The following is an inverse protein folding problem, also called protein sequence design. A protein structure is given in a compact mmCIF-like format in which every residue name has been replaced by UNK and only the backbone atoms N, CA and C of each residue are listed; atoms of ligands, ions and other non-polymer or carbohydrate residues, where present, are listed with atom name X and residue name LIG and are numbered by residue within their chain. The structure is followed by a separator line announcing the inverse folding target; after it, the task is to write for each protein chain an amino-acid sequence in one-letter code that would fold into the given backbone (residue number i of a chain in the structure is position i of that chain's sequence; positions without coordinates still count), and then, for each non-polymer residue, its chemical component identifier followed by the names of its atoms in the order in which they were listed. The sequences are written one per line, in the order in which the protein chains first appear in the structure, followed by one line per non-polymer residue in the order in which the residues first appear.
data_IF_109318676539
#
_entry.id   IF_109318676539
#
_cell.length_a   1.000
_cell.length_b   1.000
_cell.length_c   1.000
_cell.angle_alpha   90.00
_cell.angle_beta   90.00
_cell.angle_gamma   90.00
#
_symmetry.space_group_name_H-M   'P 1'
#
loop_
_entity.id
_entity.type
_entity.pdbx_description
1 polymer ?
#
# COMPACT_ATOMS: atom_id res chain seq x y z
N UNK A 1 -22.60 41.67 23.16
CA UNK A 1 -20.96 40.73 23.35
C UNK A 1 -21.47 39.46 23.60
N UNK A 2 -22.42 38.87 22.86
CA UNK A 2 -23.36 37.62 22.96
C UNK A 2 -22.59 36.26 21.52
N UNK A 3 -22.27 37.10 20.11
CA UNK A 3 -21.82 36.35 19.27
C UNK A 3 -20.27 35.95 19.55
N UNK A 4 -19.22 36.50 19.89
CA UNK A 4 -18.01 36.18 20.76
C UNK A 4 -18.28 35.02 21.45
N UNK A 5 -19.23 34.36 22.28
CA UNK A 5 -19.52 33.29 23.42
C UNK A 5 -19.90 32.09 22.63
N UNK A 6 -20.19 32.44 21.08
CA UNK A 6 -20.85 31.12 19.98
C UNK A 6 -19.65 30.70 19.39
N UNK A 7 -18.77 31.79 19.18
CA UNK A 7 -17.72 31.56 18.18
C UNK A 7 -16.62 30.76 18.36
N UNK A 8 -16.61 30.63 19.87
CA UNK A 8 -15.43 30.06 20.35
C UNK A 8 -15.63 28.40 20.93
N UNK A 9 -16.73 27.76 20.81
CA UNK A 9 -17.10 26.81 21.23
C UNK A 9 -16.92 25.42 19.68
N UNK A 10 -17.40 26.54 18.58
CA UNK A 10 -17.62 26.15 17.19
C UNK A 10 -15.89 25.96 16.70
N UNK A 11 -15.28 26.96 16.64
CA UNK A 11 -14.03 26.58 16.46
C UNK A 11 -13.05 25.45 17.27
N UNK A 12 -13.73 25.43 18.27
CA UNK A 12 -13.04 23.75 18.97
C UNK A 12 -13.69 22.63 18.49
N UNK A 13 -14.60 22.68 18.26
CA UNK A 13 -15.27 21.63 17.56
C UNK A 13 -14.74 21.49 15.94
N UNK A 14 -14.66 22.22 15.53
CA UNK A 14 -14.03 22.05 14.03
C UNK A 14 -12.34 21.50 13.75
N UNK A 15 -11.80 21.93 15.14
CA UNK A 15 -10.22 21.73 15.38
C UNK A 15 -9.89 19.96 15.34
N UNK A 16 -11.65 19.63 16.32
CA UNK A 16 -11.41 18.23 16.77
C UNK A 16 -11.93 16.94 15.20
N UNK A 17 -12.19 17.71 14.30
CA UNK A 17 -12.78 17.19 13.00
C UNK A 17 -11.71 16.71 12.05
N UNK A 18 -9.96 17.18 12.17
CA UNK A 18 -9.27 17.17 11.15
C UNK A 18 -7.98 16.48 11.04
N UNK A 19 -7.92 15.16 11.73
CA UNK A 19 -6.51 14.99 12.31
C UNK A 19 -6.46 13.29 11.38
N UNK A 20 -7.51 12.84 10.47
CA UNK A 20 -7.52 11.95 9.65
C UNK A 20 -7.04 11.80 8.39
N UNK A 21 -6.19 11.68 7.81
CA UNK A 21 -5.68 11.66 6.29
C UNK A 21 -7.45 10.78 5.52
N UNK A 22 -7.58 11.40 4.46
CA UNK A 22 -8.64 10.55 3.89
C UNK A 22 -8.20 8.95 2.86
N UNK A 23 -9.29 8.06 3.11
CA UNK A 23 -8.93 7.08 2.51
C UNK A 23 -8.46 6.63 0.87
N UNK A 24 -8.73 7.57 -0.15
CA UNK A 24 -8.50 7.90 -1.21
C UNK A 24 -7.06 8.72 -1.82
N UNK A 25 -6.70 9.54 -0.43
CA UNK A 25 -5.46 9.82 -0.65
C UNK A 25 -4.29 8.71 -0.35
N UNK A 26 -4.75 8.15 0.90
CA UNK A 26 -4.02 7.23 1.24
C UNK A 26 -3.65 5.65 0.12
N UNK A 27 -4.95 5.73 -0.63
CA UNK A 27 -4.47 4.63 -1.72
C UNK A 27 -3.44 4.90 -3.17
N UNK A 28 -3.96 6.25 -3.46
CA UNK A 28 -3.18 7.38 -4.32
C UNK A 28 -1.57 7.17 -3.38
N UNK A 29 -1.24 7.24 -2.87
CA UNK A 29 0.14 7.20 -2.05
C UNK A 29 0.39 5.61 -2.57
N UNK A 30 0.00 4.48 -2.42
CA UNK A 30 0.43 3.55 -2.20
C UNK A 30 1.12 2.93 -3.71
N UNK A 31 0.43 3.28 -4.91
CA UNK A 31 0.78 3.53 -6.21
C UNK A 31 2.16 3.40 -6.42
N UNK A 32 3.13 5.16 -5.99
CA UNK A 32 4.47 5.05 -6.52
C UNK A 32 5.17 3.79 -5.69
N UNK A 33 4.67 3.07 -4.75
CA UNK A 33 5.40 1.68 -4.06
C UNK A 33 5.07 0.66 -4.76
N UNK A 34 3.87 0.79 -5.27
CA UNK A 34 4.10 -1.14 -5.95
C UNK A 34 4.84 -0.49 -7.53
N UNK A 35 4.96 0.92 -8.26
CA UNK A 35 5.78 0.69 -8.90
C UNK A 35 6.82 0.04 -8.74
N UNK A 36 7.76 1.41 -7.99
CA UNK A 36 9.05 1.16 -7.71
C UNK A 36 9.40 -0.39 -7.30
N UNK A 37 8.64 -0.87 -6.10
CA UNK A 37 8.93 -2.43 -6.21
C UNK A 37 8.71 -3.20 -7.68
N UNK A 38 7.88 -3.24 -8.14
CA UNK A 38 7.44 -3.86 -9.48
C UNK A 38 9.00 -3.28 -10.15
N UNK A 39 9.92 -2.26 -10.42
CA UNK A 39 10.70 -2.00 -11.36
C UNK A 39 11.60 -2.76 -10.72
N UNK A 40 11.70 -2.57 -9.44
CA UNK A 40 13.29 -3.35 -8.82
C UNK A 40 13.37 -4.89 -8.85
N UNK A 41 12.22 -5.52 -8.71
CA UNK A 41 11.65 -7.23 -9.32
C UNK A 41 13.14 -6.82 -10.45
N UNK A 42 12.19 -6.30 -11.18
CA UNK A 42 12.19 -6.52 -12.84
C UNK A 42 13.90 -6.37 -12.88
N UNK A 43 14.72 -5.10 -12.39
CA UNK A 43 15.85 -4.74 -12.53
C UNK A 43 17.13 -6.08 -11.90
N UNK A 44 16.34 -6.10 -10.61
CA UNK A 44 16.88 -7.53 -9.93
C UNK A 44 17.18 -9.09 -10.56
N UNK A 45 16.03 -9.17 -11.14
CA UNK A 45 16.17 -10.34 -12.44
C UNK A 45 16.83 -10.29 -13.16
N UNK A 46 16.99 -9.04 -13.90
CA UNK A 46 17.90 -8.81 -15.22
C UNK A 46 19.23 -8.83 -14.67
N UNK A 47 19.88 -8.27 -13.82
CA UNK A 47 20.87 -8.21 -13.17
C UNK A 47 21.40 -9.90 -12.91
N UNK A 48 20.80 -10.52 -12.15
CA UNK A 48 21.36 -11.90 -11.96
C UNK A 48 21.01 -12.68 -12.71
N UNK A 49 20.57 -13.01 -14.02
CA UNK A 49 20.16 -13.71 -14.97
C UNK A 49 20.75 -13.63 -16.39
N UNK A 50 20.80 -11.95 -16.49
CA UNK A 50 21.18 -11.54 -17.59
C UNK A 50 20.05 -11.86 -18.83
N UNK A 51 19.26 -12.33 -18.33
CA UNK A 51 17.98 -13.20 -19.68
C UNK A 51 16.62 -12.46 -19.35
N UNK A 52 16.17 -11.57 -20.30
CA UNK A 52 14.84 -11.19 -20.58
C UNK A 52 13.90 -11.94 -21.33
N UNK A 53 13.95 -13.42 -21.82
CA UNK A 53 13.39 -14.27 -21.99
C UNK A 53 12.74 -14.75 -20.92
N UNK A 54 13.17 -14.93 -19.70
CA UNK A 54 12.87 -15.67 -18.73
C UNK A 54 11.08 -14.57 -18.08
N UNK A 55 11.65 -13.40 -17.94
CA UNK A 55 10.41 -12.42 -18.06
C UNK A 55 8.77 -12.10 -18.47
N UNK A 56 8.04 -12.03 -18.05
CA UNK A 56 6.52 -11.11 -18.43
C UNK A 56 7.22 -10.13 -19.59
N UNK A 57 6.35 -10.18 -20.65
CA UNK A 57 6.49 -8.91 -21.30
C UNK A 57 5.70 -7.73 -21.14
N UNK A 58 4.68 -7.59 -20.04
CA UNK A 58 4.19 -6.93 -18.91
C UNK A 58 4.28 -7.44 -17.64
N UNK A 59 4.97 -7.54 -16.80
CA UNK A 59 5.10 -7.57 -15.55
C UNK A 59 4.41 -6.73 -14.18
N UNK A 60 3.54 -7.57 -13.65
CA UNK A 60 2.21 -6.65 -13.12
C UNK A 60 2.46 -6.99 -11.65
N UNK A 61 1.15 -6.15 -10.93
CA UNK A 61 0.95 -7.07 -9.54
C UNK A 61 -0.51 -6.67 -9.80
N UNK A 62 -0.81 -7.36 -8.32
CA UNK A 62 -2.65 -7.66 -7.99
C UNK A 62 -2.57 -6.75 -6.55
N UNK A 63 -3.89 -6.12 -6.19
CA UNK A 63 -3.87 -5.46 -4.77
C UNK A 63 -4.71 -6.47 -4.32
N UNK A 64 -4.63 -7.55 -3.54
CA UNK A 64 -5.37 -8.46 -2.58
C UNK A 64 -6.33 -8.02 -1.40
N UNK A 65 -5.84 -7.16 -0.50
CA UNK A 65 -6.43 -6.68 0.38
C UNK A 65 -5.78 -5.36 0.36
N UNK A 66 -7.05 -4.63 0.74
CA UNK A 66 -6.93 -2.90 0.88
C UNK A 66 -7.72 -2.24 1.76
N UNK A 67 -7.05 -2.20 3.38
CA UNK A 67 -8.02 -2.15 4.43
C UNK A 67 -7.57 -0.71 4.71
N UNK A 68 -8.62 -0.21 4.89
CA UNK A 68 -8.68 1.35 5.59
C UNK A 68 -8.88 1.41 7.10
N UNK A 69 -8.78 1.32 8.06
CA UNK A 69 -8.48 1.49 9.70
C UNK A 69 -9.24 2.61 10.37
N UNK A 70 -10.29 2.37 11.06
CA UNK A 70 -10.85 3.46 12.04
C UNK A 70 -10.36 3.78 13.44
N UNK A 71 -11.15 5.27 14.41
CA UNK A 71 -10.70 5.05 15.33
C UNK A 71 -9.41 4.44 16.08
N UNK A 72 -8.96 4.01 17.31
CA UNK A 72 -8.37 3.78 18.26
C UNK A 72 -7.11 3.01 17.10
N UNK A 73 -8.17 1.97 16.33
CA UNK A 73 -7.28 1.18 15.73
C UNK A 73 -6.29 1.74 14.18
N UNK A 74 -6.50 2.89 14.49
CA UNK A 74 -5.52 3.63 12.80
C UNK A 74 -4.61 4.78 13.51
N UNK A 75 -4.25 4.83 14.85
CA UNK A 75 -3.40 5.64 15.44
C UNK A 75 -1.96 5.44 15.44
N UNK A 76 -1.61 4.70 14.91
CA UNK A 76 -0.48 4.35 14.63
C UNK A 76 -0.42 3.92 13.19
N UNK A 77 -1.34 2.69 12.75
CA UNK A 77 -1.52 2.24 11.07
C UNK A 77 -2.82 2.45 10.82
N UNK A 78 -3.31 3.44 9.83
CA UNK A 78 -4.75 3.80 9.67
C UNK A 78 -4.77 2.85 8.06
N UNK A 79 -3.51 2.14 7.52
CA UNK A 79 -4.40 1.40 6.42
C UNK A 79 -3.11 0.27 6.46
N UNK A 80 -3.87 -1.01 5.95
CA UNK A 80 -3.16 -2.30 5.32
C UNK A 80 -3.41 -2.52 3.99
N UNK A 81 -2.29 -2.83 3.06
CA UNK A 81 -2.29 -3.54 2.07
C UNK A 81 -1.31 -4.58 1.45
N UNK A 82 -2.17 -5.75 1.48
CA UNK A 82 -1.62 -6.98 0.80
C UNK A 82 -1.07 -6.91 -1.20
N UNK A 83 -0.50 -7.18 -1.55
CA UNK A 83 -0.20 -7.25 -2.68
C UNK A 83 0.80 -8.31 -3.70
N UNK A 84 0.80 -9.02 -4.78
CA UNK A 84 1.12 -10.07 -5.34
C UNK A 84 1.72 -9.14 -6.50
N UNK A 85 3.05 -9.63 -6.75
CA UNK A 85 3.43 -9.56 -7.75
C UNK A 85 4.24 -10.31 -8.52
N UNK A 86 4.01 -10.17 -9.65
CA UNK A 86 4.38 -11.14 -11.59
C UNK A 86 5.17 -10.71 -12.22
N UNK A 87 6.28 -11.57 -12.18
CA UNK A 87 7.34 -11.27 -12.78
C UNK A 87 7.70 -12.03 -13.91
N UNK A 88 7.33 -13.52 -13.87
CA UNK A 88 8.07 -14.55 -14.45
C UNK A 88 7.37 -15.21 -15.33
N UNK A 89 7.70 -15.82 -16.50
CA UNK A 89 6.97 -15.97 -17.71
C UNK A 89 6.73 -17.54 -17.53
N UNK A 90 7.95 -18.41 -17.70
CA UNK A 90 7.82 -19.53 -17.09
C UNK A 90 7.99 -20.21 -15.91
N UNK A 91 8.10 -19.31 -14.85
CA UNK A 91 8.04 -20.07 -13.59
C UNK A 91 6.77 -19.34 -13.02
N UNK A 92 5.89 -20.74 -12.28
CA UNK A 92 4.83 -20.56 -12.00
C UNK A 92 4.93 -20.09 -9.85
N UNK A 93 5.64 -18.80 -10.23
CA UNK A 93 6.14 -18.32 -8.85
C UNK A 93 5.46 -16.52 -8.93
N UNK A 94 5.03 -16.07 -7.80
CA UNK A 94 4.52 -14.58 -7.29
C UNK A 94 5.51 -14.26 -6.05
N UNK A 95 5.97 -12.99 -5.76
CA UNK A 95 6.34 -12.21 -4.47
C UNK A 95 4.87 -12.30 -4.09
N UNK A 96 5.02 -11.83 -3.04
CA UNK A 96 3.88 -10.92 -1.67
C UNK A 96 4.39 -10.08 -1.22
N UNK A 97 3.99 -8.94 -0.81
CA UNK A 97 4.56 -7.96 0.20
C UNK A 97 3.22 -7.21 0.63
N UNK A 98 3.38 -6.71 2.11
CA UNK A 98 2.10 -6.42 2.94
C UNK A 98 3.21 -5.12 3.12
N UNK A 99 2.57 -4.29 3.60
CA UNK A 99 1.95 -2.72 3.62
C UNK A 99 1.74 -2.30 4.43
N UNK A 100 1.78 -1.29 5.76
CA UNK A 100 1.51 -0.83 5.99
C UNK A 100 1.27 0.98 6.28
N UNK A 101 0.05 1.37 6.37
CA UNK A 101 0.61 2.99 5.87
C UNK A 101 0.70 3.70 7.54
N UNK A 102 1.76 4.25 7.60
CA UNK A 102 1.69 4.77 9.09
C UNK A 102 1.10 6.58 8.83
N UNK A 103 -0.02 6.85 10.55
CA UNK A 103 -0.62 7.54 10.32
C UNK A 103 0.15 9.12 10.64
N UNK A 104 0.95 8.61 11.58
CA UNK A 104 1.62 9.77 12.04
C UNK A 104 2.81 10.09 10.98
N UNK A 105 3.21 9.58 10.43
CA UNK A 105 4.76 9.84 9.00
C UNK A 105 4.26 10.05 7.61
N UNK A 106 2.69 9.57 7.65
CA UNK A 106 2.04 9.78 6.02
C UNK A 106 2.52 9.06 5.18
N UNK A 107 3.23 7.86 5.62
CA UNK A 107 3.82 6.87 4.33
C UNK A 107 3.13 5.60 4.26
N UNK A 108 3.65 4.81 3.42
CA UNK A 108 3.85 3.30 3.34
C UNK A 108 4.95 2.80 3.68
N UNK A 109 4.74 1.95 4.39
CA UNK A 109 5.74 0.79 5.06
C UNK A 109 5.78 -0.05 4.52
N UNK A 110 7.05 -1.18 4.01
CA UNK A 110 7.02 -2.45 3.88
C UNK A 110 7.49 -3.60 4.78
N UNK A 111 6.85 -3.91 5.51
CA UNK A 111 6.66 -4.97 6.85
C UNK A 111 7.06 -6.71 6.63
N UNK A 112 6.29 -7.10 5.12
CA UNK A 112 6.29 -8.57 5.01
C UNK A 112 6.79 -8.49 3.60
N UNK A 113 7.57 -9.55 3.45
CA UNK A 113 7.88 -9.87 1.90
C UNK A 113 7.84 -11.80 1.88
N UNK A 114 7.05 -12.53 1.13
CA UNK A 114 6.67 -13.80 0.68
C UNK A 114 7.18 -14.15 -0.58
N UNK A 115 7.75 -15.48 -0.95
CA UNK A 115 7.70 -16.12 -2.03
C UNK A 115 6.71 -17.11 -2.29
N UNK A 116 6.17 -17.31 -3.19
CA UNK A 116 4.81 -18.31 -3.15
C UNK A 116 5.50 -19.11 -4.72
N UNK A 117 5.65 -20.33 -4.27
CA UNK A 117 5.99 -20.93 -5.61
C UNK A 117 4.43 -22.16 -6.12
N UNK A 118 3.92 -22.21 -7.20
CA UNK A 118 2.99 -22.75 -7.76
C UNK A 118 1.78 -21.78 -8.22
N UNK A 119 0.63 -22.04 -8.71
CA UNK A 119 -0.11 -21.41 -9.63
C UNK A 119 -0.99 -20.55 -8.50
N UNK A 120 -1.21 -19.38 -9.10
CA UNK A 120 -1.89 -18.38 -8.20
C UNK A 120 -3.29 -19.24 -7.90
N UNK A 121 -3.50 -19.60 -6.76
CA UNK A 121 -4.85 -19.92 -6.10
C UNK A 121 -5.96 -18.54 -5.90
N UNK A 122 -6.94 -18.23 -6.46
CA UNK A 122 -7.42 -16.68 -6.78
C UNK A 122 -8.39 -17.87 -5.50
N UNK A 123 -8.17 -17.20 -3.87
CA UNK A 123 -8.75 -18.31 -2.70
C UNK A 123 -9.98 -16.72 -2.89
N UNK A 124 -11.03 -16.32 -3.29
CA UNK A 124 -12.10 -15.49 -3.21
C UNK A 124 -12.63 -15.60 -1.99
#
# INVERSE_FOLDING_TARGET
MTMFKILMPICCLCLLLGCSEPPERIEIKLTPYLQEDLKFMVAEKLRASKDRASLLDSPYYKIRDLRFFDGAKAEIYSAYAQVDFYVFKNIKMYETRKYRYDANRRYWDRYLKQLHFGVDTDEK
#
